data_IF_243148895022
#
_entry.id   IF_243148895022
#
_cell.length_a   1.000
_cell.length_b   1.000
_cell.length_c   1.000
_cell.angle_alpha   90.00
_cell.angle_beta   90.00
_cell.angle_gamma   90.00
#
_symmetry.space_group_name_H-M   'P 1'
#
loop_
_entity.id
_entity.type
_entity.pdbx_description
1 polymer ?
#
# COMPACT_ATOMS: atom_id res chain seq x y z
N UNK A 1 6.57 7.13 -3.26
CA UNK A 1 7.86 6.71 -3.49
C UNK A 1 8.85 6.33 -2.16
N UNK A 2 8.65 7.46 -1.05
CA UNK A 2 9.49 7.26 0.56
C UNK A 2 8.21 6.02 1.49
N UNK A 3 6.98 5.72 1.09
CA UNK A 3 6.75 4.29 1.92
C UNK A 3 7.67 3.31 1.66
N UNK A 4 8.14 2.99 0.46
CA UNK A 4 8.70 1.40 0.28
C UNK A 4 10.24 1.89 0.88
N UNK A 5 11.06 2.41 1.28
CA UNK A 5 12.42 2.45 1.83
C UNK A 5 11.41 2.32 3.57
N UNK A 6 10.71 3.03 3.95
CA UNK A 6 10.27 2.80 5.26
C UNK A 6 9.98 1.32 5.72
N UNK A 7 8.86 0.94 5.03
CA UNK A 7 8.58 -0.38 5.19
C UNK A 7 9.63 -1.84 4.55
N UNK A 8 10.39 -1.56 3.83
CA UNK A 8 11.62 -2.58 3.55
C UNK A 8 12.54 -2.09 4.68
N UNK A 9 13.10 -1.15 4.81
CA UNK A 9 14.07 -0.81 5.90
C UNK A 9 13.38 -1.44 7.59
N UNK A 10 12.26 -0.73 7.77
CA UNK A 10 11.37 -1.63 8.97
C UNK A 10 11.82 -3.12 9.41
N UNK A 11 11.53 -3.86 8.02
CA UNK A 11 11.37 -5.30 7.50
C UNK A 11 12.78 -5.60 8.03
N UNK A 12 13.66 -4.92 6.93
CA UNK A 12 15.26 -5.31 7.34
C UNK A 12 15.68 -5.34 8.46
N UNK A 13 15.72 -4.02 9.58
CA UNK A 13 15.83 -4.36 11.11
C UNK A 13 14.96 -4.94 12.04
N UNK A 14 13.69 -5.86 11.36
CA UNK A 14 13.26 -6.55 11.93
C UNK A 14 13.95 -8.45 12.03
N UNK A 15 14.42 -8.23 10.90
CA UNK A 15 15.54 -9.36 10.48
C UNK A 15 16.25 -9.40 11.10
N UNK A 16 17.12 -8.44 11.50
CA UNK A 16 18.07 -8.22 11.82
C UNK A 16 19.09 -9.29 10.94
N UNK A 17 20.94 -8.78 11.86
CA UNK A 17 21.76 -9.39 10.84
C UNK A 17 22.44 -10.96 11.15
N UNK A 18 21.70 -11.84 12.38
CA UNK A 18 21.79 -13.27 12.35
C UNK A 18 22.14 -13.97 10.86
N UNK A 19 20.85 -13.76 10.54
CA UNK A 19 20.97 -14.31 9.23
C UNK A 19 21.91 -14.33 8.19
N UNK A 20 22.26 -13.32 7.93
CA UNK A 20 23.80 -13.09 6.50
C UNK A 20 25.03 -13.64 7.52
N UNK A 21 25.10 -13.35 8.95
CA UNK A 21 26.30 -14.06 9.39
C UNK A 21 26.36 -15.61 9.07
N UNK A 22 24.99 -16.37 9.34
CA UNK A 22 24.87 -17.99 9.61
C UNK A 22 24.88 -18.17 8.18
N UNK A 23 24.45 -17.11 7.26
CA UNK A 23 24.49 -17.70 5.87
C UNK A 23 26.29 -17.50 5.06
N UNK A 24 27.14 -16.60 5.67
CA UNK A 24 28.45 -16.52 5.74
C UNK A 24 29.03 -17.37 6.16
N UNK A 25 28.82 -18.00 7.43
CA UNK A 25 29.28 -19.36 8.13
C UNK A 25 29.26 -20.43 7.47
N UNK A 26 28.07 -20.71 6.19
CA UNK A 26 27.90 -22.14 5.79
C UNK A 26 28.61 -21.91 4.58
N UNK A 27 29.48 -20.88 4.52
CA UNK A 27 29.87 -20.49 3.19
C UNK A 27 29.54 -19.31 2.20
N UNK A 28 28.16 -18.94 2.60
CA UNK A 28 27.69 -17.98 1.53
C UNK A 28 28.57 -16.63 1.02
N UNK A 29 28.59 -16.47 -0.16
CA UNK A 29 29.49 -14.52 -0.13
C UNK A 29 28.06 -14.01 0.22
N UNK A 30 28.37 -12.21 0.61
CA UNK A 30 27.66 -11.77 0.60
C UNK A 30 26.59 -11.25 -0.23
N UNK A 31 26.99 -11.05 -1.37
CA UNK A 31 25.92 -11.40 -2.66
C UNK A 31 25.03 -12.53 -2.70
N UNK A 32 25.38 -13.73 -2.66
CA UNK A 32 24.71 -15.13 -2.56
C UNK A 32 23.85 -14.82 -0.89
N UNK A 33 24.21 -13.97 0.01
CA UNK A 33 23.65 -14.65 1.53
C UNK A 33 22.26 -13.37 1.31
N UNK A 34 22.53 -11.96 0.58
CA UNK A 34 21.69 -11.16 0.11
C UNK A 34 20.79 -11.45 -0.98
N UNK A 35 20.97 -12.20 -1.83
CA UNK A 35 20.18 -12.58 -2.66
C UNK A 35 19.40 -14.15 -2.52
N UNK A 36 19.86 -14.71 -1.90
CA UNK A 36 19.35 -16.37 -1.36
C UNK A 36 18.74 -15.87 -0.10
N UNK A 37 18.96 -15.20 0.45
CA UNK A 37 18.41 -15.79 2.39
C UNK A 37 17.45 -14.10 2.51
N UNK A 38 18.17 -13.13 2.73
CA UNK A 38 17.48 -11.63 3.00
C UNK A 38 16.31 -11.28 1.65
N UNK A 39 16.89 -11.01 0.33
CA UNK A 39 15.67 -11.03 -0.66
C UNK A 39 14.48 -11.99 -0.54
N UNK A 40 14.98 -13.35 -0.57
CA UNK A 40 13.06 -14.02 0.21
C UNK A 40 12.48 -13.23 1.41
N UNK A 41 13.22 -13.22 2.36
CA UNK A 41 12.61 -12.71 3.28
C UNK A 41 12.15 -11.85 3.46
N UNK A 42 12.65 -10.34 2.72
CA UNK A 42 12.05 -9.19 2.48
C UNK A 42 11.03 -9.40 1.33
N UNK A 43 10.77 -9.98 0.49
CA UNK A 43 9.87 -10.61 -0.19
C UNK A 43 8.55 -10.04 -0.03
N UNK A 44 7.90 -10.59 1.27
CA UNK A 44 6.53 -9.64 1.82
C UNK A 44 6.27 -8.24 2.04
N UNK A 45 7.61 -7.90 2.08
CA UNK A 45 7.69 -6.25 2.72
C UNK A 45 7.56 -5.75 1.36
N UNK A 46 8.65 -6.12 0.28
CA UNK A 46 8.61 -5.21 -1.04
C UNK A 46 7.07 -5.32 -1.70
N UNK A 47 6.50 -6.72 -1.88
CA UNK A 47 4.87 -7.02 -1.89
C UNK A 47 4.21 -5.71 -1.34
N UNK A 48 4.06 -6.26 -0.15
CA UNK A 48 3.23 -4.69 0.70
C UNK A 48 3.62 -3.44 0.11
N UNK A 49 4.43 -3.31 -0.03
CA UNK A 49 5.27 -1.74 -0.04
C UNK A 49 4.71 -1.46 -1.89
N UNK A 50 4.63 -2.51 -2.37
CA UNK A 50 4.38 -2.17 -4.01
C UNK A 50 3.01 -2.61 -4.28
N UNK A 51 2.15 -2.73 -3.42
CA UNK A 51 0.79 -2.36 -2.92
C UNK A 51 0.70 -1.44 -2.66
N UNK A 52 1.03 -0.93 -1.95
CA UNK A 52 1.17 0.75 -1.45
C UNK A 52 0.99 1.98 -2.29
N UNK A 53 2.31 1.94 -2.64
CA UNK A 53 2.73 3.01 -3.84
C UNK A 53 2.12 2.62 -4.99
N UNK A 54 1.59 2.06 -5.21
CA UNK A 54 0.53 1.42 -6.76
C UNK A 54 -0.72 2.07 -6.68
N UNK A 55 -1.35 1.82 -5.24
CA UNK A 55 -2.50 2.31 -4.46
C UNK A 55 -2.34 4.02 -4.24
N UNK A 56 -1.12 4.67 -4.18
CA UNK A 56 -0.73 6.17 -4.12
C UNK A 56 -0.47 6.69 -5.59
N UNK A 57 -0.40 5.77 -6.54
CA UNK A 57 -0.02 6.23 -8.05
C UNK A 57 -1.43 6.24 -8.79
N UNK A 58 -2.10 5.68 -7.89
CA UNK A 58 -3.42 5.37 -9.06
C UNK A 58 -4.34 6.90 -8.63
N UNK A 59 -4.05 6.99 -7.48
CA UNK A 59 -4.63 8.58 -6.89
C UNK A 59 -4.07 9.68 -7.01
N UNK A 60 -3.03 9.68 -7.42
CA UNK A 60 -2.10 11.05 -8.41
C UNK A 60 -2.36 11.74 -9.03
N UNK A 61 -3.58 12.28 -8.42
CA UNK A 61 -3.91 13.86 -9.79
C UNK A 61 -2.93 14.36 -10.57
N UNK A 62 -2.12 15.23 -9.47
CA UNK A 62 -1.60 16.27 -9.46
C UNK A 62 -0.44 15.97 -10.65
N UNK A 63 0.52 14.83 -10.34
CA UNK A 63 1.15 14.41 -11.37
C UNK A 63 0.87 14.33 -12.50
N UNK A 64 -0.37 13.14 -12.50
CA UNK A 64 -1.30 13.10 -13.82
C UNK A 64 -1.74 14.20 -14.63
N UNK A 65 -2.22 15.36 -13.95
CA UNK A 65 -3.15 16.62 -15.13
C UNK A 65 -1.60 17.68 -15.29
N UNK A 66 -0.51 17.80 -15.07
CA UNK A 66 0.75 18.17 -15.32
C UNK A 66 1.09 17.51 -16.53
N UNK A 67 1.24 15.90 -16.58
CA UNK A 67 1.95 15.24 -17.43
C UNK A 67 0.44 14.66 -18.68
N UNK A 68 -0.16 15.28 -18.35
CA UNK A 68 -1.38 14.69 -19.89
C UNK A 68 -1.81 15.90 -20.62
N UNK A 69 -1.03 17.44 -20.25
CA UNK A 69 -1.28 18.37 -20.95
C UNK A 69 -1.11 18.06 -22.59
N UNK A 70 -1.99 18.06 -23.20
CA UNK A 70 -2.44 17.81 -24.54
C UNK A 70 -2.82 16.11 -25.21
N UNK A 71 -2.85 15.43 -23.93
CA UNK A 71 -3.21 13.95 -24.08
C UNK A 71 -4.30 13.76 -25.10
N UNK A 72 -4.54 12.91 -25.92
CA UNK A 72 -5.73 12.56 -27.00
C UNK A 72 -6.62 11.68 -25.65
N UNK A 73 -6.31 11.14 -24.72
CA UNK A 73 -6.92 10.69 -23.77
C UNK A 73 -6.75 10.83 -22.26
N UNK A 74 -7.87 11.76 -21.51
CA UNK A 74 -7.89 12.30 -20.36
C UNK A 74 -8.16 11.12 -19.02
N UNK A 75 -7.87 10.40 -18.17
CA UNK A 75 -7.97 9.81 -16.72
C UNK A 75 -9.65 10.84 -15.95
N UNK A 76 -10.11 9.91 -15.47
CA UNK A 76 -11.21 10.25 -14.59
C UNK A 76 -11.47 11.27 -14.15
N UNK A 77 -10.04 11.44 -13.17
CA UNK A 77 -10.04 12.70 -12.11
C UNK A 77 -10.06 13.84 -13.03
N UNK A 78 -8.71 14.16 -13.93
CA UNK A 78 -8.60 14.94 -15.17
C UNK A 78 -9.79 15.63 -15.70
N UNK A 79 -10.49 14.48 -15.98
CA UNK A 79 -11.78 15.21 -16.87
C UNK A 79 -13.02 15.50 -16.05
N UNK A 80 -13.51 15.53 -14.71
CA UNK A 80 -13.91 15.96 -13.84
C UNK A 80 -13.63 17.38 -13.01
N UNK A 81 -11.93 17.54 -12.93
CA UNK A 81 -11.64 18.88 -12.68
C UNK A 81 -11.31 19.70 -13.80
N UNK A 82 -10.66 19.33 -15.06
CA UNK A 82 -10.95 20.61 -16.60
C UNK A 82 -12.68 20.59 -16.41
N UNK A 83 -13.64 19.82 -16.62
CA UNK A 83 -14.69 20.05 -16.59
C UNK A 83 -15.66 20.64 -15.88
N UNK A 84 -15.38 20.48 -14.36
CA UNK A 84 -15.73 21.50 -13.14
C UNK A 84 -15.41 23.46 -13.47
N UNK A 85 -13.62 23.23 -14.08
CA UNK A 85 -13.72 24.60 -14.37
C UNK A 85 -13.97 25.28 -15.52
N UNK A 86 -14.44 24.62 -16.57
CA UNK A 86 -15.29 24.73 -17.75
C UNK A 86 -16.68 25.06 -17.69
N UNK A 87 -17.51 24.57 -16.30
CA UNK A 87 -18.96 24.61 -16.14
C UNK A 87 -19.63 23.56 -15.73
N UNK A 88 -20.05 23.35 -14.88
CA UNK A 88 -20.13 22.03 -14.13
C UNK A 88 -21.59 21.59 -14.89
N UNK A 89 -21.43 20.65 -15.32
CA UNK A 89 -22.47 19.89 -16.01
C UNK A 89 -23.34 18.78 -14.79
N UNK A 90 -24.42 18.47 -15.24
CA UNK A 90 -24.97 17.09 -14.52
C UNK A 90 -24.22 15.96 -14.16
N UNK A 91 -23.98 15.84 -15.58
CA UNK A 91 -23.40 14.35 -15.81
C UNK A 91 -21.75 14.71 -15.10
N UNK A 92 -21.24 15.21 -14.92
CA UNK A 92 -19.96 15.44 -14.65
C UNK A 92 -19.84 15.27 -12.76
N UNK A 93 -21.31 15.98 -12.78
CA UNK A 93 -21.94 15.81 -10.89
C UNK A 93 -22.12 14.21 -10.29
N UNK A 94 -22.84 13.76 -11.27
CA UNK A 94 -22.84 12.65 -11.30
C UNK A 94 -21.75 11.55 -11.46
N UNK A 95 -21.39 11.69 -12.56
CA UNK A 95 -19.69 11.04 -11.94
C UNK A 95 -18.67 11.51 -10.94
N UNK A 96 -18.59 12.22 -10.51
CA UNK A 96 -17.72 12.43 -9.21
C UNK A 96 -18.77 12.10 -8.00
N UNK A 97 -19.86 12.21 -8.14
CA UNK A 97 -20.53 11.10 -6.64
C UNK A 97 -20.64 9.72 -6.97
N UNK A 98 -20.51 9.24 -7.94
CA UNK A 98 -20.13 8.00 -8.27
C UNK A 98 -18.88 7.23 -7.97
N UNK A 99 -18.02 7.95 -7.96
CA UNK A 99 -16.40 7.68 -7.51
C UNK A 99 -16.45 8.30 -6.07
N UNK A 100 -16.46 9.02 -5.41
CA UNK A 100 -17.37 9.30 -4.15
C UNK A 100 -17.55 7.97 -3.32
N UNK A 101 -18.71 7.65 -4.07
CA UNK A 101 -19.60 6.04 -2.93
C UNK A 101 -18.90 5.37 -3.43
N UNK A 102 -17.98 4.88 -4.52
CA UNK A 102 -16.82 3.57 -4.98
C UNK A 102 -16.43 3.81 -3.75
N UNK A 103 -15.48 5.02 -3.65
CA UNK A 103 -14.15 5.52 -2.37
C UNK A 103 -14.95 4.84 -1.04
N UNK A 104 -16.21 5.78 -0.82
CA UNK A 104 -16.37 5.18 0.99
C UNK A 104 -16.70 3.75 0.90
N UNK A 105 -17.42 3.15 -0.13
CA UNK A 105 -17.59 1.34 0.01
C UNK A 105 -16.14 0.66 -0.07
N UNK A 106 -15.70 1.19 -0.50
CA UNK A 106 -13.79 0.42 -0.42
C UNK A 106 -13.33 1.40 0.61
N UNK A 107 -13.54 1.87 1.49
CA UNK A 107 -13.02 2.37 2.57
C UNK A 107 -13.66 1.65 3.92
N UNK A 108 -15.07 1.74 3.92
CA UNK A 108 -16.16 1.57 4.75
C UNK A 108 -15.92 -0.06 4.69
N UNK A 109 -15.17 -1.03 3.73
CA UNK A 109 -15.09 -2.55 3.40
C UNK A 109 -13.81 -3.26 4.10
N UNK A 110 -12.61 -1.76 3.92
CA UNK A 110 -11.47 -1.59 4.31
C UNK A 110 -11.14 -2.11 6.00
N UNK A 111 -11.88 -0.47 6.72
CA UNK A 111 -12.43 -0.74 7.49
C UNK A 111 -12.70 -1.85 8.44
N UNK A 112 -13.52 -2.74 7.71
CA UNK A 112 -14.61 -3.32 8.50
C UNK A 112 -13.69 -4.97 8.44
N UNK A 113 -12.94 -4.97 7.84
CA UNK A 113 -11.83 -5.65 7.52
C UNK A 113 -10.90 -5.96 8.61
N UNK A 114 -10.16 -4.74 8.97
CA UNK A 114 -9.23 -4.77 9.90
C UNK A 114 -10.08 -4.33 11.02
N UNK A 115 -11.24 -4.45 11.43
CA UNK A 115 -11.99 -4.20 12.57
C UNK A 115 -12.29 -5.62 13.12
N UNK A 116 -12.28 -6.45 12.02
CA UNK A 116 -12.32 -7.93 12.35
C UNK A 116 -11.26 -9.01 12.31
N UNK A 117 -10.34 -8.58 11.95
CA UNK A 117 -9.02 -9.09 12.31
C UNK A 117 -8.60 -8.50 13.82
N UNK A 118 -8.71 -7.22 13.90
CA UNK A 118 -8.35 -7.11 15.89
C UNK A 118 -9.26 -7.72 16.54
N UNK A 119 -9.95 -8.15 16.22
CA UNK A 119 -10.99 -8.81 17.21
C UNK A 119 -10.73 -10.48 17.14
N UNK A 120 -10.28 -10.64 16.64
CA UNK A 120 -9.46 -12.13 16.84
C UNK A 120 -7.61 -12.60 17.36
N UNK A 121 -7.53 -11.06 17.06
CA UNK A 121 -5.84 -11.42 17.69
C UNK A 121 -5.82 -10.69 19.30
N UNK A 122 -6.65 -10.42 20.08
CA UNK A 122 -6.53 -10.48 20.80
C UNK A 122 -6.56 -11.31 22.44
N UNK A 123 -4.74 -11.62 22.92
CA UNK A 123 -4.56 -12.81 23.70
C UNK A 123 -4.64 -12.27 25.04
N UNK A 124 -5.15 -11.25 25.50
CA UNK A 124 -5.62 -10.96 26.62
C UNK A 124 -6.96 -11.69 26.90
N UNK A 125 -7.63 -12.04 26.15
CA UNK A 125 -9.29 -13.00 26.30
C UNK A 125 -9.02 -14.42 26.88
N UNK A 126 -7.86 -14.49 26.17
CA UNK A 126 -7.19 -16.55 26.93
C UNK A 126 -6.58 -16.38 28.09
N UNK A 127 -6.33 -15.30 28.57
CA UNK A 127 -5.66 -15.31 30.48
C UNK A 127 -6.51 -14.99 31.19
N UNK A 128 -7.83 -14.01 31.12
CA UNK A 128 -8.52 -14.01 31.51
C UNK A 128 -9.94 -14.67 31.98
N UNK A 129 -9.59 -16.16 31.50
CA UNK A 129 -9.89 -17.31 31.66
C UNK A 129 -9.30 -18.48 32.59
N UNK A 130 -8.22 -17.87 32.63
CA UNK A 130 -7.07 -19.02 33.79
C UNK A 130 -6.85 -18.50 35.05
N UNK A 131 -7.80 -17.57 35.45
CA UNK A 131 -7.60 -16.74 37.03
C UNK A 131 -8.74 -17.43 37.26
N UNK A 132 -10.34 -17.72 37.11
CA UNK A 132 -11.16 -17.96 38.10
C UNK A 132 -11.24 -19.59 38.20
#
# INVERSE_FOLDING_TARGET
>A
MSFVVIIVRGRLSAIGGQYEEAARDLGASRVQAMRLVLLPMLGPAIFASLMVVFATSVDDFVISSFLSTGAATETVPIKIYSGARAGSTPALNALATVMLLITLLAVLLAALVVRRMRTQGDPNATMAGIRA
#
